data_IF_428496784170
#
_entry.id   IF_428496784170
#
_cell.length_a   1.000
_cell.length_b   1.000
_cell.length_c   1.000
_cell.angle_alpha   90.00
_cell.angle_beta   90.00
_cell.angle_gamma   90.00
#
_symmetry.space_group_name_H-M   'P 1'
#
loop_
_entity.id
_entity.type
_entity.pdbx_description
1 polymer ?
#
# COMPACT_ATOMS: atom_id res chain seq x y z
N UNK A 1 11.31 7.21 -16.03
CA UNK A 1 10.40 6.40 -15.35
C UNK A 1 9.11 7.21 -16.01
N UNK A 2 7.74 6.41 -16.54
CA UNK A 2 6.78 7.14 -16.98
C UNK A 2 6.23 8.07 -16.03
N UNK A 3 5.41 8.96 -16.79
CA UNK A 3 4.91 9.88 -16.19
C UNK A 3 3.24 10.25 -16.46
N UNK A 4 2.41 10.15 -15.65
CA UNK A 4 0.81 9.93 -16.06
C UNK A 4 0.38 11.14 -15.13
N UNK A 5 -0.58 12.02 -16.17
CA UNK A 5 -1.18 12.99 -15.76
C UNK A 5 -2.53 12.95 -15.70
N UNK A 6 -2.98 13.87 -14.74
CA UNK A 6 -4.45 14.12 -14.56
C UNK A 6 -5.66 12.61 -14.08
N UNK A 7 -4.51 11.38 -13.86
CA UNK A 7 -5.19 9.94 -13.33
C UNK A 7 -5.93 10.63 -11.68
N UNK A 8 -5.13 11.65 -11.19
CA UNK A 8 -6.10 11.91 -9.90
C UNK A 8 -6.06 13.22 -9.23
N UNK A 9 -6.58 13.73 -8.60
CA UNK A 9 -6.25 15.08 -7.75
C UNK A 9 -6.25 15.39 -6.54
N UNK A 10 -5.91 16.54 -6.03
CA UNK A 10 -5.90 16.59 -4.49
C UNK A 10 -6.60 18.47 -4.20
N UNK A 11 -7.95 18.08 -3.60
CA UNK A 11 -8.99 19.04 -3.81
C UNK A 11 -9.07 19.92 -5.26
N UNK A 12 -9.03 19.06 -6.22
CA UNK A 12 -9.22 19.57 -7.50
C UNK A 12 -8.22 19.99 -8.20
N UNK A 13 -6.88 19.92 -8.44
CA UNK A 13 -5.87 20.44 -8.82
C UNK A 13 -5.02 18.97 -8.78
N UNK A 14 -5.27 18.61 -10.34
CA UNK A 14 -4.07 17.52 -10.84
C UNK A 14 -2.85 17.04 -10.06
N UNK A 15 -2.40 16.20 -9.92
CA UNK A 15 -1.63 15.65 -9.50
C UNK A 15 -0.50 14.46 -10.55
N UNK A 16 0.27 13.95 -10.60
CA UNK A 16 1.14 13.02 -11.69
C UNK A 16 1.67 11.92 -11.00
N UNK A 17 1.21 10.75 -11.77
CA UNK A 17 1.86 9.36 -11.23
C UNK A 17 3.22 9.11 -11.84
N UNK A 18 4.14 8.53 -10.83
CA UNK A 18 4.91 7.78 -11.75
C UNK A 18 4.86 6.53 -11.72
N UNK A 19 5.71 5.81 -12.53
CA UNK A 19 5.52 4.43 -13.74
C UNK A 19 4.14 3.84 -14.23
N UNK A 20 3.88 3.09 -14.48
CA UNK A 20 2.68 2.19 -15.62
C UNK A 20 1.93 1.96 -13.94
N UNK A 21 0.24 1.99 -14.57
CA UNK A 21 -0.25 0.97 -13.69
C UNK A 21 -0.49 0.24 -13.95
N UNK A 22 -0.59 -0.89 -12.48
CA UNK A 22 -0.48 -2.79 -12.35
C UNK A 22 -1.93 -2.59 -13.64
N UNK A 23 -2.32 -3.75 -13.99
CA UNK A 23 -3.15 -4.20 -15.21
C UNK A 23 -3.68 -5.41 -15.07
N UNK A 24 -4.73 -5.54 -14.88
CA UNK A 24 -6.07 -6.60 -14.46
C UNK A 24 -5.42 -8.38 -14.95
N UNK A 25 -4.65 -8.98 -14.58
CA UNK A 25 -4.55 -10.62 -14.83
C UNK A 25 -3.27 -10.50 -15.23
N UNK A 26 -2.65 -9.29 -15.53
CA UNK A 26 -0.79 -9.60 -15.73
C UNK A 26 -0.62 -9.75 -13.76
N UNK A 27 1.33 -10.28 -14.29
CA UNK A 27 1.69 -11.00 -13.10
C UNK A 27 2.01 -9.38 -12.19
N UNK A 28 2.03 -9.82 -10.81
CA UNK A 28 2.43 -8.01 -9.77
C UNK A 28 3.31 -7.50 -10.12
N UNK A 29 4.02 -6.76 -10.27
CA UNK A 29 5.18 -6.09 -10.46
C UNK A 29 5.97 -6.21 -8.89
N UNK A 30 7.72 -6.65 -8.80
CA UNK A 30 7.86 -6.94 -7.81
C UNK A 30 8.60 -5.66 -7.14
N UNK A 31 8.01 -5.73 -5.86
CA UNK A 31 8.66 -4.36 -4.98
C UNK A 31 8.96 -4.80 -3.53
N UNK A 32 9.73 -4.03 -3.15
CA UNK A 32 10.48 -4.40 -1.53
C UNK A 32 9.98 -3.17 -0.78
N UNK A 33 9.39 -3.32 0.45
CA UNK A 33 9.13 -2.08 1.53
C UNK A 33 9.59 -2.53 2.87
N UNK A 34 9.50 -2.13 3.82
CA UNK A 34 9.66 -1.88 4.95
C UNK A 34 8.71 -2.24 5.93
N UNK A 35 9.15 -3.53 6.83
CA UNK A 35 8.19 -3.64 8.13
C UNK A 35 8.82 -2.90 9.42
N UNK A 36 7.65 -2.71 10.39
CA UNK A 36 7.88 -1.78 11.28
C UNK A 36 9.30 -2.56 12.44
N UNK A 37 10.11 -3.78 11.76
CA UNK A 37 11.50 -3.95 12.48
C UNK A 37 12.45 -3.05 11.57
N UNK A 38 12.05 -2.72 10.74
CA UNK A 38 12.81 -2.82 9.09
C UNK A 38 13.65 -3.61 8.62
N UNK A 39 13.22 -4.53 8.47
CA UNK A 39 13.13 -6.27 7.50
C UNK A 39 12.46 -5.61 6.29
N UNK A 40 12.78 -6.13 5.14
CA UNK A 40 12.16 -6.03 4.06
C UNK A 40 11.04 -7.33 4.08
N UNK A 41 10.29 -6.49 3.61
CA UNK A 41 8.67 -7.29 3.14
C UNK A 41 8.51 -7.21 1.33
N UNK A 42 8.77 -8.33 1.00
CA UNK A 42 8.25 -8.48 -0.65
C UNK A 42 7.29 -9.63 -0.40
N UNK A 43 6.70 -9.41 -1.63
CA UNK A 43 5.26 -10.29 -1.72
C UNK A 43 5.81 -12.11 -2.06
N UNK A 44 6.83 -12.68 -2.41
CA UNK A 44 7.34 -13.72 -2.21
C UNK A 44 6.90 -14.42 -1.00
N UNK A 45 7.29 -13.61 0.28
CA UNK A 45 6.76 -14.15 1.82
C UNK A 45 5.72 -14.17 2.29
N UNK A 46 4.47 -13.86 1.01
CA UNK A 46 3.19 -14.03 1.56
C UNK A 46 3.01 -15.27 0.99
N UNK A 47 3.38 -16.49 1.12
CA UNK A 47 3.24 -17.56 1.31
C UNK A 47 2.06 -18.21 0.32
N UNK A 48 2.22 -17.49 -0.93
CA UNK A 48 1.13 -17.95 -1.61
C UNK A 48 -0.67 -17.25 -1.13
N UNK A 49 -0.52 -16.48 -0.10
CA UNK A 49 -1.66 -15.83 0.06
C UNK A 49 -2.38 -15.31 -1.02
N UNK A 50 -3.96 -14.90 -0.97
CA UNK A 50 -4.41 -13.79 -1.81
C UNK A 50 -4.11 -12.08 -0.60
N UNK A 51 -3.33 -11.18 -1.40
CA UNK A 51 -2.74 -10.19 -1.02
C UNK A 51 -3.81 -9.10 -1.41
N UNK A 52 -4.20 -8.35 -0.20
CA UNK A 52 -5.46 -6.95 -0.27
C UNK A 52 -4.03 -5.92 0.02
N UNK A 53 -3.92 -5.21 -0.71
CA UNK A 53 -2.81 -4.03 -1.07
C UNK A 53 -3.78 -2.61 -0.90
N UNK A 54 -3.88 -2.37 0.74
CA UNK A 54 -4.31 -1.13 0.93
C UNK A 54 -3.07 0.01 0.73
N UNK A 55 -3.28 1.02 -0.33
CA UNK A 55 -2.10 2.30 -0.26
C UNK A 55 -2.90 3.09 -0.05
N UNK A 56 -2.29 3.92 0.56
CA UNK A 56 -2.54 5.00 1.29
C UNK A 56 -1.50 6.34 1.35
N UNK A 57 -1.79 7.44 1.17
CA UNK A 57 -0.70 8.84 1.28
C UNK A 57 -0.29 8.70 2.63
N UNK A 58 -0.88 8.79 3.66
CA UNK A 58 -0.36 9.06 4.92
C UNK A 58 -1.03 8.38 5.94
N UNK A 59 -0.81 7.45 7.45
CA UNK A 59 -2.09 7.22 8.29
C UNK A 59 -1.85 8.05 8.94
N UNK A 60 -1.55 9.33 9.50
CA UNK A 60 -1.45 10.34 10.20
C UNK A 60 -2.23 11.31 9.66
N UNK A 61 -3.72 10.92 8.41
CA UNK A 61 -4.73 11.64 7.69
C UNK A 61 -5.92 10.69 8.59
N UNK A 62 -6.41 11.52 8.74
CA UNK A 62 -8.19 11.25 8.94
C UNK A 62 -8.64 9.93 8.23
N UNK A 63 -8.57 10.03 6.80
CA UNK A 63 -9.46 9.40 6.49
C UNK A 63 -8.85 8.15 5.81
N UNK A 64 -7.18 8.79 5.89
CA UNK A 64 -6.28 7.02 5.70
C UNK A 64 -6.48 5.82 7.20
N UNK A 65 -6.88 6.66 8.23
CA UNK A 65 -6.78 5.75 9.56
C UNK A 65 -8.33 5.46 9.52
N UNK A 66 -8.81 6.01 8.68
CA UNK A 66 -10.61 5.02 8.74
C UNK A 66 -9.96 4.32 7.79
N UNK A 67 -9.80 4.39 7.11
CA UNK A 67 -9.59 3.25 5.69
C UNK A 67 -9.02 1.74 6.42
N UNK A 68 -7.91 2.04 7.03
CA UNK A 68 -7.16 1.11 7.88
C UNK A 68 -7.84 0.37 9.25
N UNK A 69 -9.20 0.99 9.62
CA UNK A 69 -9.78 0.52 10.70
C UNK A 69 -10.87 0.19 10.27
N UNK A 70 -11.31 0.16 9.09
CA UNK A 70 -12.28 -0.44 8.63
C UNK A 70 -11.46 -2.33 7.28
N UNK A 71 -10.36 -1.58 6.73
CA UNK A 71 -9.58 -3.45 6.07
C UNK A 71 -9.48 -3.84 7.71
N UNK A 72 -8.82 -3.85 8.91
CA UNK A 72 -8.81 -3.95 9.78
C UNK A 72 -9.99 -4.97 10.53
N UNK A 73 -11.10 -4.54 10.37
CA UNK A 73 -12.67 -4.81 10.64
C UNK A 73 -12.78 -6.29 9.58
N UNK A 74 -12.76 -5.69 8.91
CA UNK A 74 -13.21 -6.79 7.26
C UNK A 74 -12.10 -8.19 7.23
N UNK A 75 -10.79 -7.50 7.30
CA UNK A 75 -9.83 -8.83 7.31
C UNK A 75 -10.10 -10.07 8.51
N UNK A 76 -10.75 -9.74 9.04
CA UNK A 76 -11.19 -10.90 10.32
C UNK A 76 -12.15 -11.66 9.93
N UNK A 77 -12.73 -11.29 8.85
CA UNK A 77 -13.73 -11.94 8.02
C UNK A 77 -13.55 -12.47 6.59
N UNK A 78 -12.19 -11.91 6.12
CA UNK A 78 -11.46 -12.94 5.26
C UNK A 78 -11.15 -14.27 5.26
N UNK A 79 -10.54 -14.32 6.41
CA UNK A 79 -10.11 -15.97 6.06
C UNK A 79 -8.61 -16.04 5.91
N UNK A 80 -8.02 -17.11 6.62
CA UNK A 80 -6.52 -17.18 7.01
C UNK A 80 -6.27 -17.28 5.74
N UNK A 81 -6.63 -17.48 4.14
CA UNK A 81 -5.87 -17.67 2.88
C UNK A 81 -5.39 -15.81 2.25
N UNK A 82 -6.34 -15.04 2.84
CA UNK A 82 -6.04 -13.43 2.64
C UNK A 82 -5.42 -12.77 3.70
N UNK A 83 -3.79 -11.90 3.00
CA UNK A 83 -3.59 -11.45 4.07
C UNK A 83 -4.30 -9.65 3.60
N UNK A 84 -4.11 -8.84 4.61
CA UNK A 84 -4.39 -7.70 4.36
C UNK A 84 -3.26 -6.37 4.57
N UNK A 85 -2.30 -6.20 3.62
CA UNK A 85 -1.83 -4.75 3.68
C UNK A 85 -1.94 -3.10 4.02
N UNK A 86 -1.11 -2.61 4.22
CA UNK A 86 -1.55 -0.92 4.44
C UNK A 86 -0.20 -1.19 3.64
N UNK A 87 -0.23 0.14 2.53
CA UNK A 87 1.04 0.39 2.03
C UNK A 87 1.45 1.81 2.18
N UNK A 88 2.27 2.90 2.77
CA UNK A 88 2.33 3.97 2.81
C UNK A 88 3.74 4.57 2.62
N UNK A 89 4.19 6.15 2.46
CA UNK A 89 5.20 6.51 2.47
C UNK A 89 5.47 7.18 4.14
N UNK A 90 4.91 6.41 5.14
CA UNK A 90 5.49 7.01 6.28
C UNK A 90 6.05 6.30 6.96
N UNK A 91 6.77 6.70 8.01
CA UNK A 91 7.89 5.65 8.21
C UNK A 91 7.57 5.02 9.15
N UNK A 92 8.00 3.50 8.92
CA UNK A 92 7.94 2.47 9.72
C UNK A 92 7.31 2.37 11.42
N UNK A 93 8.25 3.12 12.15
CA UNK A 93 7.86 3.31 13.46
C UNK A 93 6.36 4.63 13.53
N UNK A 94 6.30 5.15 12.77
CA UNK A 94 5.45 6.13 12.97
C UNK A 94 3.57 4.59 12.17
N UNK A 95 3.84 4.21 11.42
CA UNK A 95 3.05 2.67 10.88
C UNK A 95 2.65 2.21 12.30
N UNK A 96 3.94 1.47 12.92
CA UNK A 96 3.62 0.57 14.42
C UNK A 96 2.82 1.49 14.88
N UNK A 97 3.63 2.65 15.45
CA UNK A 97 2.76 3.56 16.23
C UNK A 97 0.93 4.17 16.15
N UNK A 98 1.15 3.80 15.22
CA UNK A 98 -0.55 3.84 14.62
C UNK A 98 -1.28 2.77 14.32
N UNK A 99 -0.65 1.33 14.32
CA UNK A 99 -1.20 0.27 14.63
C UNK A 99 -1.39 0.25 16.47
N UNK A 100 -0.37 -0.03 17.10
CA UNK A 100 -0.58 -0.08 18.10
C UNK A 100 -1.73 0.90 19.25
N UNK A 101 -2.29 2.01 18.70
CA UNK A 101 -2.73 3.00 18.99
C UNK A 101 -4.14 2.94 18.62
N UNK A 102 -4.31 2.29 17.70
CA UNK A 102 -5.57 2.10 16.86
C UNK A 102 -6.12 0.42 17.14
N UNK A 103 -5.08 -0.20 17.73
CA UNK A 103 -5.69 -1.91 17.91
C UNK A 103 -5.41 -2.36 16.79
N UNK A 104 -4.89 -2.50 15.83
CA UNK A 104 -5.02 -2.68 14.36
C UNK A 104 -3.92 -4.39 14.67
N UNK A 105 -4.65 -5.23 14.19
CA UNK A 105 -4.09 -6.68 14.47
C UNK A 105 -4.35 -7.71 13.12
N UNK A 106 -5.11 -7.26 12.64
CA UNK A 106 -5.32 -7.76 11.57
C UNK A 106 -5.25 -7.96 10.64
N UNK A 107 -4.06 -6.80 10.01
CA UNK A 107 -3.58 -6.04 9.05
C UNK A 107 -1.70 -5.65 9.54
N UNK A 108 -1.30 -6.08 8.12
CA UNK A 108 0.17 -5.76 8.41
C UNK A 108 0.48 -4.59 7.87
N UNK A 109 1.11 -3.29 8.44
CA UNK A 109 1.92 -1.94 8.00
C UNK A 109 3.16 -2.29 7.01
N UNK A 110 3.37 -1.76 5.56
CA UNK A 110 4.53 -2.01 5.04
C UNK A 110 4.95 -0.36 5.09
N UNK A 111 6.18 0.12 4.88
CA UNK A 111 6.81 1.58 4.22
C UNK A 111 7.12 1.48 3.40
N UNK A 112 7.10 1.92 2.39
CA UNK A 112 7.51 2.55 0.56
C UNK A 112 8.54 3.58 1.09
N UNK A 113 8.67 4.06 1.64
CA UNK A 113 9.81 5.08 1.97
C UNK A 113 10.98 5.36 1.73
N UNK A 114 11.93 4.10 1.51
CA UNK A 114 13.01 4.47 1.82
C UNK A 114 13.15 4.21 0.04
N UNK A 115 12.76 3.41 -0.66
CA UNK A 115 12.92 2.86 -1.82
C UNK A 115 11.84 3.58 -3.05
N UNK A 116 10.57 4.30 -2.57
CA UNK A 116 9.47 3.81 -3.48
C UNK A 116 9.13 3.26 -4.55
N UNK A 117 9.82 2.24 -3.92
CA UNK A 117 10.02 0.83 -4.66
C UNK A 117 8.27 0.00 -5.73
N UNK A 118 7.59 0.09 -4.59
CA UNK A 118 6.12 -0.11 -5.13
C UNK A 118 5.20 1.26 -5.39
N UNK A 119 5.62 2.34 -5.12
CA UNK A 119 4.88 3.34 -5.47
C UNK A 119 5.41 3.98 -7.29
N UNK A 120 6.42 3.36 -7.56
CA UNK A 120 6.92 3.04 -8.88
C UNK A 120 6.71 2.02 -9.92
N UNK A 121 6.22 0.83 -9.23
CA UNK A 121 6.26 -0.43 -9.88
C UNK A 121 4.88 -0.54 -9.75
N UNK A 122 4.12 0.36 -9.57
CA UNK A 122 2.18 -0.20 -9.37
C UNK A 122 1.97 1.26 -9.88
N UNK A 123 2.98 2.31 -10.50
CA UNK A 123 2.31 3.55 -10.97
C UNK A 123 1.71 4.68 -10.06
N UNK A 124 1.72 4.39 -8.09
CA UNK A 124 1.51 5.20 -7.74
C UNK A 124 1.75 6.36 -6.77
N UNK A 125 3.23 6.39 -7.14
CA UNK A 125 3.92 7.56 -6.43
C UNK A 125 3.91 8.74 -7.06
N UNK A 126 2.95 9.80 -6.51
CA UNK A 126 2.39 10.84 -6.87
C UNK A 126 3.91 11.45 -6.93
N UNK A 127 4.30 12.20 -7.97
CA UNK A 127 5.81 13.07 -8.48
C UNK A 127 5.74 14.54 -7.29
N UNK A 128 5.01 15.57 -7.48
CA UNK A 128 4.52 16.51 -6.75
C UNK A 128 4.92 16.42 -5.09
N UNK A 129 3.72 15.06 -4.27
CA UNK A 129 4.03 15.38 -3.05
C UNK A 129 5.11 14.22 -2.53
N UNK A 130 5.62 12.88 -3.42
CA UNK A 130 6.44 12.13 -2.92
C UNK A 130 5.88 11.02 -1.81
N UNK A 131 4.60 10.97 -2.14
CA UNK A 131 3.40 10.18 -1.42
C UNK A 131 2.69 9.39 -2.12
N UNK A 132 2.48 7.90 -1.84
CA UNK A 132 1.01 7.27 -2.65
C UNK A 132 -0.17 8.11 -2.71
N UNK A 133 -0.31 7.48 -4.44
CA UNK A 133 -1.78 7.56 -4.61
C UNK A 133 -2.84 6.86 -3.09
N UNK A 134 -3.43 7.04 -3.23
CA UNK A 134 -4.67 6.09 -2.25
C UNK A 134 -5.63 5.37 -3.43
N UNK A 135 -4.96 3.74 -3.36
CA UNK A 135 -5.61 3.20 -4.23
C UNK A 135 -6.17 1.42 -3.44
N UNK A 136 -6.53 0.76 -3.67
CA UNK A 136 -7.04 -0.73 -3.26
C UNK A 136 -6.17 -1.63 -4.23
N UNK A 137 -5.51 -2.95 -4.32
CA UNK A 137 -5.48 -3.76 -5.18
C UNK A 137 -5.41 -5.13 -4.54
N UNK A 138 -6.11 -6.18 -5.57
CA UNK A 138 -6.12 -7.38 -5.33
C UNK A 138 -4.92 -8.16 -5.83
N UNK A 139 -4.41 -8.80 -5.45
CA UNK A 139 -3.01 -9.93 -6.03
C UNK A 139 -3.83 -11.56 -5.41
N UNK A 140 -4.01 -11.96 -6.58
CA UNK A 140 -4.34 -13.31 -6.74
C UNK A 140 -3.22 -14.42 -6.18
N UNK A 141 -3.71 -15.89 -5.32
CA UNK A 141 -2.74 -16.57 -5.48
C UNK A 141 -1.74 -17.20 -5.89
N UNK A 142 -1.90 -16.98 -7.59
CA UNK A 142 -0.92 -17.21 -8.45
C UNK A 142 -0.06 -15.73 -9.12
N UNK A 143 -0.43 -14.76 -8.23
CA UNK A 143 0.37 -13.65 -8.42
C UNK A 143 0.43 -12.40 -8.86
N UNK A 144 -1.48 -12.77 -9.90
CA UNK A 144 -2.10 -11.98 -10.93
C UNK A 144 -2.80 -10.73 -10.22
#
# INVERSE_FOLDING_TARGET
>A
MHERHGFITFKGTPLTLLGSAAEIGKPAPHFTALRGDLSPFTLDQTGGKTVVINSVPSLDTPVCAAQARRFNQEAAALGDDVMVIVVSMDLPFAQSRFCSTEGIANLETVSDHRDASFGAAYGLLIKELRLLARAVLVIGKDGT
#
